data_IF_308733655179
#
_entry.id   IF_308733655179
#
_cell.length_a   1.000
_cell.length_b   1.000
_cell.length_c   1.000
_cell.angle_alpha   90.00
_cell.angle_beta   90.00
_cell.angle_gamma   90.00
#
_symmetry.space_group_name_H-M   'P 1'
#
loop_
_entity.id
_entity.type
_entity.pdbx_description
1 polymer ?
#
# COMPACT_ATOMS: atom_id res chain seq x y z
N UNK A 1 7.31 51.56 -23.61
CA UNK A 1 8.62 51.07 -22.86
C UNK A 1 7.65 50.44 -21.71
N UNK A 2 7.95 49.82 -21.09
CA UNK A 2 7.51 49.20 -19.76
C UNK A 2 7.51 47.75 -19.38
N UNK A 3 7.39 47.30 -18.06
CA UNK A 3 7.63 46.37 -16.95
C UNK A 3 6.05 45.87 -16.61
N UNK A 4 6.17 44.50 -17.18
CA UNK A 4 4.63 43.76 -16.95
C UNK A 4 5.07 42.73 -16.04
N UNK A 5 3.86 42.01 -15.50
CA UNK A 5 4.18 40.63 -14.90
C UNK A 5 2.92 39.59 -15.72
N UNK A 6 3.52 38.25 -15.85
CA UNK A 6 2.77 37.14 -16.57
C UNK A 6 2.38 36.17 -15.66
N UNK A 7 1.20 36.37 -15.22
CA UNK A 7 0.65 35.06 -14.53
C UNK A 7 0.26 33.96 -15.09
N UNK A 8 0.41 32.82 -14.75
CA UNK A 8 -0.01 31.29 -15.00
C UNK A 8 -1.69 31.71 -14.96
N UNK A 9 -2.95 31.91 -15.25
CA UNK A 9 -4.21 31.42 -14.97
C UNK A 9 -4.54 30.04 -15.43
N UNK A 10 -4.40 29.63 -15.67
CA UNK A 10 -4.87 27.88 -15.72
C UNK A 10 -3.30 27.19 -15.67
N UNK A 11 -3.10 26.40 -14.17
CA UNK A 11 -2.18 25.26 -13.85
C UNK A 11 -3.11 23.90 -14.22
N UNK A 12 -1.98 23.27 -15.45
CA UNK A 12 -2.38 21.86 -15.79
C UNK A 12 -2.71 20.61 -14.35
N UNK A 13 -3.76 19.68 -14.62
CA UNK A 13 -3.94 19.19 -13.34
C UNK A 13 -2.15 18.31 -12.89
N UNK A 14 -2.26 17.98 -11.61
CA UNK A 14 -0.68 17.41 -11.28
C UNK A 14 0.63 18.24 -11.64
N UNK A 15 0.37 19.53 -12.00
CA UNK A 15 1.51 20.27 -12.24
C UNK A 15 1.67 21.61 -11.15
N UNK A 16 2.45 22.04 -10.54
CA UNK A 16 3.02 23.43 -10.21
C UNK A 16 2.34 24.52 -10.88
N UNK A 17 1.53 25.72 -9.93
CA UNK A 17 1.80 26.53 -10.48
C UNK A 17 3.01 27.69 -10.38
N UNK A 18 3.21 27.86 -11.23
CA UNK A 18 4.51 29.02 -12.00
C UNK A 18 4.41 29.90 -10.96
N UNK A 19 5.33 30.56 -10.57
CA UNK A 19 6.25 31.73 -10.20
C UNK A 19 5.80 32.89 -11.02
N UNK A 20 5.12 33.88 -11.08
CA UNK A 20 4.85 35.12 -11.65
C UNK A 20 6.08 35.48 -12.62
N UNK A 21 6.49 35.79 -13.71
CA UNK A 21 7.57 36.22 -14.93
C UNK A 21 6.97 37.30 -15.36
N UNK A 22 8.39 38.15 -14.92
CA UNK A 22 9.00 39.52 -15.61
C UNK A 22 8.97 39.38 -16.52
N UNK A 23 8.13 40.41 -17.31
CA UNK A 23 8.65 40.89 -18.69
C UNK A 23 8.76 42.05 -19.04
N UNK A 24 10.09 42.76 -19.12
CA UNK A 24 10.61 44.10 -19.84
C UNK A 24 10.54 44.02 -21.40
N UNK A 25 9.82 45.55 -21.65
CA UNK A 25 10.21 45.70 -23.13
C UNK A 25 10.54 46.70 -23.16
N UNK A 26 11.65 47.59 -24.07
CA UNK A 26 12.75 48.04 -23.60
C UNK A 26 12.85 48.68 -25.27
N UNK A 27 12.69 50.11 -25.77
CA UNK A 27 12.94 50.31 -27.28
C UNK A 27 14.19 50.21 -27.82
N UNK A 28 14.37 49.64 -28.49
CA UNK A 28 16.03 49.09 -29.56
C UNK A 28 16.91 50.44 -29.72
N UNK A 29 17.78 50.67 -29.12
CA UNK A 29 18.84 51.95 -29.73
C UNK A 29 18.27 52.33 -31.17
N UNK A 30 18.17 52.07 -32.08
CA UNK A 30 17.44 52.46 -33.68
C UNK A 30 16.12 53.00 -33.36
N UNK A 31 15.34 52.75 -32.17
CA UNK A 31 14.23 53.35 -31.82
C UNK A 31 13.10 52.76 -33.25
N UNK A 32 13.40 51.30 -33.91
CA UNK A 32 12.69 50.57 -34.45
C UNK A 32 12.58 49.52 -34.31
N UNK A 33 12.37 48.74 -33.09
CA UNK A 33 11.83 47.51 -32.54
C UNK A 33 11.90 47.52 -30.81
N UNK A 34 10.89 46.83 -30.33
CA UNK A 34 11.20 46.47 -28.63
C UNK A 34 12.32 44.83 -28.35
N UNK A 35 13.44 45.39 -27.84
CA UNK A 35 13.95 44.31 -26.57
C UNK A 35 13.35 44.10 -25.74
N UNK A 36 12.64 42.61 -26.19
CA UNK A 36 11.71 42.03 -25.00
C UNK A 36 13.07 40.84 -24.20
N UNK A 37 11.88 41.23 -22.66
CA UNK A 37 13.35 39.67 -22.37
C UNK A 37 11.92 39.45 -21.23
N UNK A 38 12.20 38.17 -20.60
CA UNK A 38 10.98 37.11 -19.58
C UNK A 38 12.15 36.73 -18.90
N UNK A 39 11.80 37.13 -17.46
CA UNK A 39 13.32 36.98 -16.18
C UNK A 39 14.78 37.41 -16.75
N UNK A 40 14.40 39.04 -17.29
CA UNK A 40 16.29 39.03 -18.11
C UNK A 40 16.39 38.40 -19.08
N UNK A 41 15.81 37.02 -19.32
CA UNK A 41 16.50 36.43 -20.63
C UNK A 41 15.49 37.04 -21.89
N UNK A 42 16.45 36.99 -22.96
CA UNK A 42 15.81 37.45 -24.10
C UNK A 42 15.12 36.53 -25.03
N UNK A 43 14.60 36.26 -26.20
CA UNK A 43 13.76 35.09 -27.23
C UNK A 43 15.25 34.35 -27.48
N UNK A 44 15.09 33.02 -27.44
CA UNK A 44 13.08 32.19 -27.75
C UNK A 44 12.91 32.14 -26.23
N UNK A 45 11.59 32.30 -25.75
CA UNK A 45 10.87 32.29 -24.94
C UNK A 45 10.17 31.00 -24.66
N UNK A 46 11.02 30.13 -23.41
CA UNK A 46 10.07 28.94 -22.94
C UNK A 46 9.76 29.07 -21.64
N UNK A 47 8.72 28.85 -21.37
CA UNK A 47 8.14 28.67 -20.27
C UNK A 47 7.76 27.01 -19.87
N UNK A 48 7.70 26.18 -18.67
CA UNK A 48 7.25 24.87 -18.48
C UNK A 48 7.05 24.55 -17.00
N UNK A 49 5.74 24.01 -17.08
CA UNK A 49 5.24 23.88 -15.89
C UNK A 49 5.82 22.46 -15.28
N UNK A 50 6.38 22.52 -14.05
CA UNK A 50 7.19 21.91 -13.30
C UNK A 50 6.12 21.00 -13.08
N UNK A 51 6.15 19.65 -12.89
CA UNK A 51 5.41 18.21 -12.40
C UNK A 51 5.33 18.61 -11.22
N UNK A 52 4.21 18.37 -10.48
CA UNK A 52 4.07 17.92 -8.75
C UNK A 52 4.61 16.52 -8.23
N UNK A 53 4.96 17.14 -7.16
CA UNK A 53 5.74 15.33 -6.39
C UNK A 53 4.20 14.69 -6.26
N UNK A 54 4.42 12.68 -6.63
CA UNK A 54 3.78 12.42 -6.28
C UNK A 54 3.72 11.72 -4.94
N UNK A 55 2.22 11.10 -4.38
CA UNK A 55 1.82 10.67 -3.13
C UNK A 55 1.77 8.93 -3.56
N UNK A 56 2.15 8.49 -2.77
CA UNK A 56 2.00 6.77 -2.90
C UNK A 56 0.67 6.32 -1.33
N UNK A 57 -0.51 6.08 -1.42
CA UNK A 57 -1.22 5.16 -0.68
C UNK A 57 -1.13 3.85 -0.81
N UNK A 58 -1.13 3.32 0.26
CA UNK A 58 -1.27 1.32 0.37
C UNK A 58 -2.55 1.28 1.19
N UNK A 59 -3.28 0.33 0.88
CA UNK A 59 -4.81 -0.35 1.80
C UNK A 59 -4.04 -1.75 1.52
N UNK A 60 -3.43 -1.99 3.27
CA UNK A 60 -3.49 -3.25 3.46
C UNK A 60 -4.58 -4.41 3.46
N UNK A 61 -4.89 -5.04 3.29
CA UNK A 61 -5.73 -6.05 3.13
C UNK A 61 -5.58 -8.08 3.54
N UNK A 62 -6.22 -8.41 4.11
CA UNK A 62 -5.97 -9.80 3.76
C UNK A 62 -6.81 -10.85 2.26
N UNK A 63 -7.11 -11.79 2.12
CA UNK A 63 -7.77 -12.38 0.97
C UNK A 63 -9.04 -12.00 0.62
N UNK A 64 -9.20 -12.02 2.23
CA UNK A 64 -11.56 -11.46 2.31
C UNK A 64 -11.94 -10.04 2.24
N UNK A 65 -10.30 -9.24 2.11
CA UNK A 65 -10.59 -7.82 2.09
C UNK A 65 -10.98 -7.37 3.42
N UNK A 66 -10.75 -7.92 4.25
CA UNK A 66 -10.67 -7.10 5.94
C UNK A 66 -9.24 -5.97 5.98
N UNK A 67 -9.00 -5.63 6.66
CA UNK A 67 -8.32 -4.46 6.83
C UNK A 67 -6.85 -5.21 7.81
N UNK A 68 -5.85 -5.09 7.38
CA UNK A 68 -4.40 -5.96 8.29
C UNK A 68 -3.42 -4.82 9.18
N UNK A 69 -3.23 -5.21 10.10
CA UNK A 69 -2.87 -3.99 10.92
C UNK A 69 -1.12 -4.90 11.49
N UNK A 70 -0.37 -4.30 11.61
CA UNK A 70 1.03 -4.62 11.80
C UNK A 70 1.85 -4.87 10.73
N UNK A 71 1.85 -4.03 9.59
CA UNK A 71 2.61 -4.55 8.65
C UNK A 71 3.73 -3.28 8.30
N UNK A 72 4.47 -3.87 7.68
CA UNK A 72 5.39 -2.13 7.38
C UNK A 72 5.78 -2.85 6.23
N UNK A 73 6.08 -1.31 5.61
CA UNK A 73 6.78 -1.61 3.76
C UNK A 73 7.77 -0.38 3.83
N UNK A 74 8.76 -0.32 3.07
CA UNK A 74 9.67 0.23 2.55
C UNK A 74 9.81 0.49 1.10
N UNK A 75 9.47 1.85 0.87
CA UNK A 75 9.63 2.21 -0.39
C UNK A 75 11.06 2.71 -0.44
N UNK A 76 12.15 2.47 -1.54
CA UNK A 76 13.36 3.03 -1.59
C UNK A 76 13.48 3.02 -3.08
N UNK A 77 14.29 4.60 -3.38
CA UNK A 77 14.68 4.20 -4.92
C UNK A 77 15.01 6.00 -4.97
N UNK A 78 15.81 6.27 -6.62
CA UNK A 78 15.74 8.14 -6.80
C UNK A 78 15.96 8.88 -5.37
N UNK A 79 16.78 8.50 -4.64
CA UNK A 79 17.23 9.33 -3.48
C UNK A 79 16.32 9.74 -2.38
N UNK A 80 15.39 8.16 -2.47
CA UNK A 80 14.60 8.25 -1.47
C UNK A 80 14.46 6.93 -0.59
N UNK A 81 14.53 6.97 0.36
CA UNK A 81 14.36 5.67 1.42
C UNK A 81 13.55 6.33 2.53
N UNK A 82 12.44 5.41 2.94
CA UNK A 82 11.13 5.79 3.71
C UNK A 82 10.63 4.41 4.06
N UNK A 83 10.41 3.96 5.44
CA UNK A 83 9.82 3.03 5.85
C UNK A 83 8.23 3.27 6.42
N UNK A 84 7.32 3.00 6.30
CA UNK A 84 6.28 3.27 6.97
C UNK A 84 5.72 1.92 7.68
N UNK A 85 5.12 1.91 9.15
CA UNK A 85 4.85 0.48 9.95
C UNK A 85 3.10 0.98 10.90
N UNK A 86 2.57 -0.02 11.10
CA UNK A 86 1.82 0.18 11.67
C UNK A 86 0.47 -0.81 11.09
N UNK A 87 0.03 0.09 9.91
CA UNK A 87 -1.37 0.16 9.02
C UNK A 87 -2.39 -0.07 9.25
N UNK A 88 -3.77 -0.76 9.04
CA UNK A 88 -3.82 -0.79 7.34
C UNK A 88 -3.43 0.13 6.48
N UNK A 89 -3.42 1.45 6.65
CA UNK A 89 -3.29 2.27 5.58
C UNK A 89 -1.39 3.08 6.08
N UNK A 90 -0.75 3.25 4.48
CA UNK A 90 0.15 3.61 4.85
C UNK A 90 0.50 5.21 3.80
N UNK A 91 1.25 5.72 3.63
CA UNK A 91 1.33 6.99 2.63
C UNK A 91 2.91 7.63 2.99
N UNK A 92 3.59 7.37 1.66
CA UNK A 92 4.70 8.08 1.36
C UNK A 92 4.61 9.47 0.38
N UNK A 93 5.22 10.61 0.68
CA UNK A 93 5.38 11.41 0.02
C UNK A 93 6.63 12.05 -0.75
N UNK A 94 6.38 13.26 -1.78
CA UNK A 94 7.61 13.43 -2.29
C UNK A 94 8.22 12.85 -3.38
N UNK A 95 7.16 12.31 -3.82
CA UNK A 95 8.05 10.85 -5.23
C UNK A 95 7.89 11.93 -6.46
N UNK A 96 8.72 11.94 -6.81
CA UNK A 96 9.58 12.43 -7.92
C UNK A 96 9.71 11.40 -9.14
N UNK A 97 9.84 12.68 -10.84
CA UNK A 97 10.02 11.18 -11.73
C UNK A 97 11.27 10.32 -11.17
N UNK A 98 11.25 9.12 -11.21
CA UNK A 98 12.17 8.23 -11.29
C UNK A 98 11.80 6.54 -10.95
N UNK A 99 12.93 5.90 -10.71
CA UNK A 99 12.55 4.22 -10.06
C UNK A 99 12.69 4.22 -8.59
N UNK A 100 11.63 3.37 -7.97
CA UNK A 100 11.08 3.10 -6.79
C UNK A 100 10.97 1.76 -7.26
N UNK A 101 11.36 1.07 -5.30
CA UNK A 101 11.11 -0.55 -5.10
C UNK A 101 10.40 -0.75 -3.77
N UNK A 102 9.24 -0.92 -3.67
CA UNK A 102 8.46 -1.34 -2.83
C UNK A 102 8.63 -2.75 -2.21
N UNK A 103 8.65 -2.83 -1.18
CA UNK A 103 8.82 -4.38 0.00
C UNK A 103 8.10 -4.05 1.12
N UNK A 104 7.46 -5.63 1.48
CA UNK A 104 6.89 -5.14 2.69
C UNK A 104 7.95 -5.89 4.15
N UNK A 105 8.19 -5.44 4.34
CA UNK A 105 9.24 -5.54 5.26
C UNK A 105 8.78 -5.99 6.83
N UNK A 106 8.11 -6.16 7.03
CA UNK A 106 7.10 -6.94 8.30
C UNK A 106 6.16 -7.15 7.83
N UNK A 107 5.40 -8.35 8.02
CA UNK A 107 3.94 -9.59 7.26
C UNK A 107 3.60 -9.88 8.91
N UNK A 108 2.14 -8.94 8.95
CA UNK A 108 1.40 -9.38 9.99
C UNK A 108 1.56 -10.81 10.24
N UNK A 109 1.16 -11.16 11.84
CA UNK A 109 1.36 -12.75 12.28
C UNK A 109 0.02 -13.35 11.93
N UNK A 110 0.34 -14.23 11.34
CA UNK A 110 -0.72 -15.59 10.85
C UNK A 110 -0.63 -15.66 9.22
N UNK A 111 0.05 -14.70 8.74
CA UNK A 111 0.01 -14.13 7.31
C UNK A 111 1.06 -14.57 6.23
N UNK A 112 1.37 -15.00 5.00
CA UNK A 112 2.12 -14.66 4.32
C UNK A 112 1.96 -13.51 3.86
N UNK A 113 2.75 -12.65 3.39
CA UNK A 113 3.75 -11.53 2.89
C UNK A 113 3.46 -11.29 1.18
N UNK A 114 3.68 -10.19 0.75
CA UNK A 114 3.93 -10.01 -0.11
C UNK A 114 5.21 -10.28 -1.07
N UNK A 115 4.63 -11.55 -2.10
CA UNK A 115 6.30 -11.87 -2.85
C UNK A 115 6.92 -10.97 -3.53
N UNK A 116 8.60 -10.93 -2.79
CA UNK A 116 9.74 -10.08 -3.62
C UNK A 116 9.79 -8.57 -3.41
N UNK A 117 9.75 -8.24 -4.51
CA UNK A 117 9.48 -6.45 -4.11
C UNK A 117 8.39 -5.85 -5.78
N UNK A 118 7.97 -4.96 -5.27
CA UNK A 118 7.28 -4.32 -6.64
C UNK A 118 8.01 -3.20 -7.34
N UNK A 119 8.67 -3.07 -8.49
CA UNK A 119 8.96 -1.78 -9.31
C UNK A 119 8.02 -0.79 -9.20
N UNK A 120 8.28 0.86 -8.97
CA UNK A 120 7.09 1.49 -9.62
C UNK A 120 7.80 2.63 -10.31
N UNK A 121 7.34 2.70 -11.29
CA UNK A 121 8.16 4.26 -11.88
C UNK A 121 7.12 4.92 -12.20
N UNK A 122 7.74 6.69 -12.15
CA UNK A 122 7.00 7.82 -12.59
C UNK A 122 8.26 7.98 -13.19
N UNK A 123 7.54 8.67 -14.55
CA UNK A 123 8.10 9.01 -15.83
C UNK A 123 7.92 10.69 -15.96
N UNK A 124 8.94 11.40 -16.20
CA UNK A 124 9.49 13.31 -16.61
C UNK A 124 7.59 13.50 -16.97
N UNK A 125 7.06 13.22 -17.70
CA UNK A 125 5.56 13.03 -17.98
C UNK A 125 4.34 12.81 -17.61
N UNK A 126 5.06 11.98 -16.17
CA UNK A 126 3.71 11.65 -15.00
C UNK A 126 3.23 10.45 -15.42
N UNK A 127 3.68 9.62 -16.55
CA UNK A 127 2.64 8.21 -16.45
C UNK A 127 3.23 7.49 -15.48
N UNK A 128 2.32 7.18 -14.51
CA UNK A 128 3.54 5.83 -13.45
C UNK A 128 3.11 4.32 -14.29
N UNK A 129 4.10 3.55 -13.85
CA UNK A 129 3.91 1.98 -14.48
C UNK A 129 4.25 1.50 -13.27
N UNK A 130 3.67 0.31 -12.77
CA UNK A 130 3.47 -0.64 -11.69
C UNK A 130 3.89 -1.98 -12.04
N UNK A 131 4.87 -2.57 -11.82
CA UNK A 131 5.64 -4.10 -11.76
C UNK A 131 4.06 -4.96 -10.98
N UNK A 132 4.14 -5.56 -12.58
CA UNK A 132 2.58 -6.62 -11.77
C UNK A 132 3.01 -7.42 -10.84
N UNK A 133 2.10 -7.83 -9.58
CA UNK A 133 3.12 -8.78 -8.84
C UNK A 133 1.79 -9.32 -8.47
N UNK A 134 1.45 -10.00 -8.00
CA UNK A 134 0.42 -11.64 -7.78
C UNK A 134 -0.29 -11.02 -6.03
N UNK A 135 0.38 -10.32 -5.27
CA UNK A 135 -0.08 -8.94 -4.01
C UNK A 135 -0.77 -8.23 -4.18
N UNK A 136 -0.11 -7.40 -5.68
CA UNK A 136 -0.58 -5.78 -5.46
C UNK A 136 -1.51 -5.55 -6.68
N UNK A 137 -2.21 -5.13 -6.04
CA UNK A 137 -3.16 -4.35 -7.23
C UNK A 137 -3.64 -2.86 -6.76
N UNK A 138 -3.65 -2.05 -8.23
CA UNK A 138 -3.94 -0.69 -8.22
C UNK A 138 -3.08 -0.03 -9.37
N UNK A 139 -3.63 1.74 -9.24
CA UNK A 139 -2.84 2.08 -10.19
C UNK A 139 -2.36 3.76 -9.98
N UNK A 140 -1.90 4.56 -10.44
CA UNK A 140 -1.64 5.77 -10.81
C UNK A 140 -1.61 7.08 -11.26
N UNK A 141 -1.04 7.76 -11.02
CA UNK A 141 -0.96 8.99 -12.17
C UNK A 141 -0.89 10.89 -11.84
N UNK A 142 -1.18 11.18 -12.91
CA UNK A 142 -1.12 13.09 -13.11
C UNK A 142 -2.48 13.19 -12.51
N UNK A 143 -2.68 13.86 -11.32
CA UNK A 143 -4.56 14.03 -11.05
C UNK A 143 -3.67 15.62 -9.94
N UNK A 144 -5.02 15.96 -9.05
CA UNK A 144 -4.96 17.14 -8.29
C UNK A 144 -5.27 16.42 -6.97
N UNK A 145 -4.59 15.87 -6.45
CA UNK A 145 -3.11 16.10 -6.15
C UNK A 145 -2.73 14.71 -7.05
N UNK A 146 -1.56 14.76 -7.33
CA UNK A 146 -0.90 13.41 -8.19
C UNK A 146 -0.59 12.40 -6.83
N UNK A 147 -1.41 11.13 -7.55
CA UNK A 147 -1.92 10.11 -6.55
C UNK A 147 -1.40 8.40 -7.22
N UNK A 148 -0.66 7.62 -6.12
CA UNK A 148 -0.62 6.05 -6.63
C UNK A 148 -1.21 5.40 -5.97
N UNK A 149 -2.52 4.58 -5.84
CA UNK A 149 -3.03 3.69 -4.77
C UNK A 149 -2.90 2.67 -4.95
N UNK A 150 -2.54 1.63 -4.55
CA UNK A 150 -2.64 0.15 -3.97
C UNK A 150 -3.13 -0.05 -2.88
N UNK A 151 -3.55 -1.06 -3.21
CA UNK A 151 -3.84 -2.33 -1.92
C UNK A 151 -3.18 -3.81 -2.12
N UNK A 152 -2.12 -3.87 -0.84
CA UNK A 152 -1.38 -4.92 -0.84
C UNK A 152 -2.66 -6.22 -0.13
N UNK A 153 -1.89 -7.35 -0.65
CA UNK A 153 -3.17 -8.26 0.16
C UNK A 153 -2.04 -9.47 0.27
N UNK A 154 -2.76 -9.84 1.58
CA UNK A 154 -1.52 -10.83 2.13
C UNK A 154 -2.71 -12.25 2.48
N UNK A 155 -2.45 -13.60 2.50
CA UNK A 155 -2.70 -14.69 2.58
C UNK A 155 -2.84 -15.19 3.65
N UNK A 156 -4.13 -15.50 4.77
CA UNK A 156 -3.92 -16.19 5.82
C UNK A 156 -2.56 -17.57 5.64
N UNK A 157 -1.56 -17.67 6.74
CA UNK A 157 -1.10 -18.96 6.44
C UNK A 157 -1.89 -20.08 6.71
N UNK A 158 -2.64 -20.93 5.83
CA UNK A 158 -2.93 -22.32 6.12
C UNK A 158 -2.13 -22.87 7.22
N UNK A 159 -3.33 -23.38 7.99
CA UNK A 159 -2.68 -24.57 9.57
C UNK A 159 -1.50 -25.34 8.75
N UNK A 160 -0.16 -25.08 9.41
CA UNK A 160 0.75 -26.22 8.53
C UNK A 160 -0.15 -27.24 9.16
N UNK A 161 0.44 -28.57 8.56
CA UNK A 161 0.71 -29.64 9.70
C UNK A 161 0.61 -29.74 10.58
N UNK A 162 -0.48 -30.09 11.36
CA UNK A 162 -0.07 -30.23 12.54
C UNK A 162 1.22 -30.77 13.13
N UNK A 163 2.14 -30.70 13.91
CA UNK A 163 2.69 -31.62 13.97
C UNK A 163 2.52 -33.17 14.95
N UNK A 164 2.49 -33.99 14.01
CA UNK A 164 1.81 -35.73 14.78
C UNK A 164 2.81 -35.87 16.02
N UNK A 165 2.64 -35.20 17.05
CA UNK A 165 3.02 -35.36 18.18
C UNK A 165 1.70 -36.98 18.41
N UNK A 166 2.14 -38.18 18.55
CA UNK A 166 1.61 -39.24 18.29
C UNK A 166 1.93 -40.50 17.87
N UNK A 167 3.13 -40.39 17.83
CA UNK A 167 3.85 -42.10 17.54
C UNK A 167 2.80 -43.06 18.18
N UNK A 168 2.33 -43.86 17.28
CA UNK A 168 1.88 -45.63 17.22
C UNK A 168 1.06 -46.07 18.40
N UNK A 169 0.97 -44.41 19.57
CA UNK A 169 0.18 -44.92 20.76
C UNK A 169 -1.02 -44.43 21.46
N UNK A 170 -1.27 -42.68 20.80
CA UNK A 170 -1.86 -42.03 21.27
C UNK A 170 -3.61 -41.73 20.21
N UNK A 171 -2.92 -42.75 19.19
CA UNK A 171 -4.84 -42.88 18.31
C UNK A 171 -6.27 -43.34 19.28
N UNK A 172 -5.42 -44.28 20.36
CA UNK A 172 -6.50 -44.88 21.11
C UNK A 172 -7.08 -44.04 22.17
N UNK A 173 -6.99 -42.50 22.32
CA UNK A 173 -7.01 -41.51 23.29
C UNK A 173 -7.79 -39.98 22.75
N UNK A 174 -7.24 -40.10 21.56
CA UNK A 174 -8.29 -38.84 20.69
C UNK A 174 -9.69 -39.25 20.07
N UNK A 175 -9.95 -40.49 20.26
CA UNK A 175 -11.31 -40.91 19.59
C UNK A 175 -11.94 -40.91 20.55
N UNK A 176 -11.63 -41.05 21.67
CA UNK A 176 -12.44 -41.59 23.10
C UNK A 176 -13.00 -40.42 23.85
N UNK A 177 -12.70 -38.97 23.35
CA UNK A 177 -13.16 -38.23 24.57
C UNK A 177 -13.98 -37.69 23.73
N UNK A 178 -14.89 -37.83 22.28
CA UNK A 178 -16.09 -37.72 22.27
C UNK A 178 -17.50 -38.85 22.27
N UNK A 179 -16.92 -39.97 22.85
CA UNK A 179 -17.58 -41.41 23.12
C UNK A 179 -17.57 -41.88 24.86
N UNK A 180 -17.27 -41.14 25.71
CA UNK A 180 -17.04 -41.70 26.79
C UNK A 180 -17.98 -40.81 27.69
N UNK A 181 -18.63 -39.95 27.44
CA UNK A 181 -19.86 -38.95 28.07
C UNK A 181 -21.28 -39.83 28.26
N UNK A 182 -21.29 -40.56 26.84
CA UNK A 182 -22.60 -41.14 26.72
C UNK A 182 -22.70 -42.49 27.46
N UNK A 183 -21.33 -43.26 27.88
CA UNK A 183 -21.33 -44.43 28.42
C UNK A 183 -21.61 -44.93 30.12
N UNK A 184 -20.92 -43.34 30.71
CA UNK A 184 -20.78 -43.67 32.04
C UNK A 184 -22.27 -43.46 32.89
N UNK A 185 -23.46 -42.51 31.81
CA UNK A 185 -24.58 -42.73 32.44
C UNK A 185 -25.66 -44.27 32.69
N UNK A 186 -25.18 -45.06 31.96
CA UNK A 186 -25.87 -46.50 31.87
C UNK A 186 -25.59 -47.37 32.97
N UNK A 187 -24.38 -47.29 33.63
CA UNK A 187 -23.40 -48.01 34.09
C UNK A 187 -24.17 -47.82 35.78
N UNK A 188 -24.16 -46.57 35.80
CA UNK A 188 -24.77 -46.31 37.17
C UNK A 188 -26.19 -46.65 37.58
N UNK A 189 -26.92 -46.25 36.15
CA UNK A 189 -29.07 -46.72 36.83
C UNK A 189 -28.99 -48.54 36.92
N UNK A 190 -28.27 -49.18 36.54
CA UNK A 190 -28.14 -50.59 36.15
C UNK A 190 -27.49 -50.78 37.92
N UNK A 191 -26.68 -50.19 38.41
CA UNK A 191 -26.22 -50.69 40.26
C UNK A 191 -27.47 -50.15 40.57
N UNK A 192 -28.29 -48.80 40.66
CA UNK A 192 -29.41 -48.47 41.31
C UNK A 192 -30.49 -49.50 41.44
N UNK A 193 -31.06 -50.09 40.04
CA UNK A 193 -32.12 -51.29 39.99
C UNK A 193 -31.75 -52.47 40.13
N UNK A 194 -30.69 -52.61 40.50
CA UNK A 194 -30.19 -54.23 41.08
C UNK A 194 -30.09 -53.75 42.77
N UNK A 195 -29.88 -52.80 43.25
CA UNK A 195 -29.90 -52.88 44.66
C UNK A 195 -31.21 -52.41 45.40
N UNK A 196 -32.42 -51.76 44.72
CA UNK A 196 -33.53 -51.49 45.05
C UNK A 196 -34.02 -52.62 45.34
N UNK A 197 -33.93 -53.76 44.12
CA UNK A 197 -34.83 -55.14 44.00
C UNK A 197 -34.30 -56.14 45.06
N UNK A 198 -33.34 -56.02 46.06
CA UNK A 198 -33.29 -57.23 46.92
C UNK A 198 -33.33 -56.12 48.38
N UNK A 199 -34.05 -55.03 48.43
CA UNK A 199 -35.04 -54.25 49.60
C UNK A 199 -36.22 -55.11 49.62
N UNK A 200 -37.02 -55.68 48.86
CA UNK A 200 -38.41 -55.50 48.75
C UNK A 200 -39.30 -56.90 48.79
N UNK A 201 -38.70 -57.95 49.51
CA UNK A 201 -39.59 -59.30 50.19
C UNK A 201 -38.56 -59.45 51.36
#
# INVERSE_FOLDING_TARGET
MGDFVIEESYVPAGYEKMTNIELKAVENAAGTALNITLNGKASPYKVTNKLADFKLKIKKVDQDGNELRGASFRLIGTSYDQTETGGPYFEFTGLRPGEYSLSETVVPNGYQGMSGTVRISISREGVVSIQSNPNVSGSGGVSNPNLIQLTVTNRKRGAGPLPSTGGSGTAMFFKVALGVISTAGGLLGSLYWLHTKRRGS
#
